data_IF_358233032675
#
_entry.id   IF_358233032675
#
_cell.length_a   1.000
_cell.length_b   1.000
_cell.length_c   1.000
_cell.angle_alpha   90.00
_cell.angle_beta   90.00
_cell.angle_gamma   90.00
#
_symmetry.space_group_name_H-M   'P 1'
#
loop_
_entity.id
_entity.type
_entity.pdbx_description
1 polymer ?
#
# COMPACT_ATOMS: atom_id res chain seq x y z
N UNK A 1 -11.54 -39.47 -6.45
CA UNK A 1 -11.53 -38.19 -5.19
C UNK A 1 -10.44 -37.55 -5.57
N UNK A 2 -10.66 -36.68 -6.90
CA UNK A 2 -9.40 -35.20 -6.46
C UNK A 2 -9.56 -34.62 -5.23
N UNK A 3 -8.51 -34.59 -4.64
CA UNK A 3 -7.91 -33.81 -3.03
C UNK A 3 -7.64 -32.45 -4.09
N UNK A 4 -8.16 -31.20 -3.84
CA UNK A 4 -8.38 -30.46 -4.05
C UNK A 4 -6.93 -29.92 -2.85
N UNK A 5 -6.18 -29.98 -3.19
CA UNK A 5 -4.65 -29.08 -2.42
C UNK A 5 -5.42 -27.90 -2.93
N UNK A 6 -5.77 -26.81 -2.35
CA UNK A 6 -5.99 -25.60 -2.46
C UNK A 6 -5.51 -25.06 -1.30
N UNK A 7 -3.74 -24.62 -2.19
CA UNK A 7 -2.74 -23.82 -1.13
C UNK A 7 -1.75 -24.47 -0.12
N UNK A 8 -0.62 -23.53 -0.57
CA UNK A 8 0.43 -24.25 0.43
C UNK A 8 0.28 -23.57 1.82
N UNK A 9 -0.14 -24.19 2.82
CA UNK A 9 -0.87 -24.19 3.95
C UNK A 9 0.26 -23.18 4.75
N UNK A 10 1.28 -22.38 4.08
CA UNK A 10 2.63 -22.07 5.11
C UNK A 10 2.32 -20.44 5.36
N UNK A 11 0.76 -19.91 3.98
CA UNK A 11 1.56 -17.95 4.27
C UNK A 11 -0.01 -17.73 4.84
N UNK A 12 -0.87 -18.57 5.41
CA UNK A 12 -1.97 -17.80 6.43
C UNK A 12 -1.77 -17.37 7.48
N UNK A 13 -2.31 -16.05 7.85
CA UNK A 13 -2.51 -15.55 9.46
C UNK A 13 -2.95 -16.39 10.25
N UNK A 14 -2.88 -17.01 11.40
CA UNK A 14 -3.65 -18.35 12.00
C UNK A 14 -3.92 -17.45 12.96
N UNK A 15 -2.94 -16.96 14.07
CA UNK A 15 -3.17 -16.43 15.00
C UNK A 15 -2.35 -14.94 15.23
N UNK A 16 -2.97 -13.68 16.34
CA UNK A 16 -2.21 -12.72 16.32
C UNK A 16 -0.79 -13.27 17.43
N UNK A 17 -0.03 -12.39 17.85
CA UNK A 17 0.75 -12.39 18.44
C UNK A 17 -0.06 -12.53 20.45
N UNK A 18 1.37 -12.57 21.38
CA UNK A 18 0.69 -12.30 22.92
C UNK A 18 0.44 -11.07 23.27
N UNK A 19 -0.09 -10.35 22.16
CA UNK A 19 0.08 -8.79 22.48
C UNK A 19 -1.36 -8.55 21.80
N UNK A 20 -1.74 -8.98 20.74
CA UNK A 20 -2.83 -9.12 19.98
C UNK A 20 -3.62 -9.95 19.38
N UNK A 21 -4.81 -9.97 20.14
CA UNK A 21 -6.14 -11.09 20.23
C UNK A 21 -6.98 -10.67 18.89
N UNK A 22 -6.77 -11.67 17.91
CA UNK A 22 -7.68 -11.76 16.56
C UNK A 22 -8.79 -12.57 16.49
N UNK A 23 -9.81 -12.11 16.22
CA UNK A 23 -11.27 -12.87 16.39
C UNK A 23 -11.18 -13.48 15.08
N UNK A 24 -12.08 -14.65 15.08
CA UNK A 24 -11.93 -15.71 13.80
C UNK A 24 -12.31 -14.89 12.73
N UNK A 25 -13.17 -14.18 12.81
CA UNK A 25 -13.70 -12.95 11.29
C UNK A 25 -12.54 -12.39 11.00
N UNK A 26 -11.74 -11.57 11.98
CA UNK A 26 -10.62 -10.77 11.39
C UNK A 26 -9.99 -11.73 10.14
N UNK A 27 -9.50 -13.18 11.48
CA UNK A 27 -8.51 -14.31 10.95
C UNK A 27 -8.99 -14.56 9.04
N UNK A 28 -10.30 -14.67 9.07
CA UNK A 28 -10.59 -15.13 7.80
C UNK A 28 -10.90 -13.70 6.88
N UNK A 29 -11.21 -12.64 7.13
CA UNK A 29 -10.79 -11.39 6.30
C UNK A 29 -9.67 -11.81 5.95
N UNK A 30 -8.17 -11.36 6.95
CA UNK A 30 -6.90 -11.37 6.70
C UNK A 30 -6.97 -12.20 5.35
N UNK A 31 -7.23 -13.83 5.41
CA UNK A 31 -6.78 -14.94 4.97
C UNK A 31 -7.72 -14.88 3.60
N UNK A 32 -8.92 -14.10 3.31
CA UNK A 32 -9.35 -13.95 2.26
C UNK A 32 -8.94 -13.24 1.35
N UNK A 33 -8.49 -11.59 2.26
CA UNK A 33 -7.79 -10.96 1.42
C UNK A 33 -6.38 -11.45 0.55
N UNK A 34 -5.48 -12.15 1.26
CA UNK A 34 -4.41 -13.23 1.03
C UNK A 34 -4.73 -13.90 0.10
N UNK A 35 -5.32 -14.91 0.45
CA UNK A 35 -5.61 -15.50 -0.95
C UNK A 35 -6.42 -15.08 -2.21
N UNK A 36 -7.28 -14.19 -2.43
CA UNK A 36 -7.81 -13.55 -3.81
C UNK A 36 -6.93 -12.38 -3.66
N UNK A 37 -5.80 -11.83 -3.29
CA UNK A 37 -4.85 -10.70 -3.88
C UNK A 37 -5.84 -9.42 -3.97
N UNK A 38 -6.70 -9.13 -2.99
CA UNK A 38 -7.49 -7.98 -3.01
C UNK A 38 -7.22 -7.22 -1.78
N UNK A 39 -7.05 -5.74 -1.84
CA UNK A 39 -7.18 -5.30 -0.57
C UNK A 39 -7.99 -5.21 0.45
N UNK A 40 -7.38 -5.23 1.77
CA UNK A 40 -8.48 -5.30 2.70
C UNK A 40 -8.36 -3.68 3.85
N UNK A 41 -10.28 -3.65 3.70
CA UNK A 41 -10.47 -2.09 4.25
C UNK A 41 -10.92 -2.50 5.78
N UNK A 42 -10.07 -2.11 6.39
CA UNK A 42 -10.14 -2.54 8.09
C UNK A 42 -11.19 -0.99 8.67
N UNK A 43 -12.50 -0.61 9.07
CA UNK A 43 -13.44 0.40 9.55
C UNK A 43 -13.63 0.48 10.98
N UNK A 44 -12.91 1.06 11.92
CA UNK A 44 -13.31 1.29 13.31
C UNK A 44 -12.86 2.49 13.94
N UNK A 45 -13.54 2.86 14.88
CA UNK A 45 -13.01 3.65 16.05
C UNK A 45 -11.33 3.76 16.21
N UNK A 46 -10.95 5.02 16.37
CA UNK A 46 -9.24 4.83 16.97
C UNK A 46 -9.29 4.31 18.39
N UNK A 47 -7.96 3.49 17.71
CA UNK A 47 -7.67 2.47 19.39
C UNK A 47 -7.92 1.40 19.04
N UNK A 48 -8.84 0.87 18.49
CA UNK A 48 -9.04 -0.53 18.41
C UNK A 48 -8.30 -1.35 17.54
N UNK A 49 -6.68 -1.12 17.68
CA UNK A 49 -5.65 -1.95 16.71
C UNK A 49 -5.60 -2.33 15.68
N UNK A 50 -5.95 -0.90 14.56
CA UNK A 50 -6.83 -1.47 13.03
C UNK A 50 -4.63 -1.33 12.55
N UNK A 51 -4.01 -0.12 12.92
CA UNK A 51 -2.75 -0.22 12.95
C UNK A 51 -1.62 -1.11 13.16
N UNK A 52 -2.22 -2.18 14.61
CA UNK A 52 -1.49 -3.17 15.25
C UNK A 52 -1.90 -4.50 14.28
N UNK A 53 -2.78 -4.48 13.22
CA UNK A 53 -2.96 -5.70 12.91
C UNK A 53 -2.33 -5.64 11.90
N UNK A 54 -1.98 -4.84 10.58
CA UNK A 54 -1.15 -4.99 9.95
C UNK A 54 0.25 -5.11 10.30
N UNK A 55 0.85 -4.62 11.50
CA UNK A 55 1.93 -4.54 11.82
C UNK A 55 1.94 -6.28 12.33
N UNK A 56 0.91 -7.15 12.81
CA UNK A 56 0.72 -8.57 13.67
C UNK A 56 0.93 -9.51 12.29
N UNK A 57 0.17 -8.64 10.96
CA UNK A 57 0.25 -9.67 9.61
C UNK A 57 1.73 -10.06 9.10
N UNK A 58 2.25 -8.62 9.09
CA UNK A 58 3.51 -8.70 8.42
C UNK A 58 4.37 -9.36 9.48
N UNK A 59 4.65 -9.65 10.72
CA UNK A 59 5.41 -10.47 11.44
C UNK A 59 4.95 -12.21 11.14
N UNK A 60 3.84 -12.44 11.03
CA UNK A 60 2.85 -13.54 11.22
C UNK A 60 3.45 -14.20 10.00
N UNK A 61 3.55 -13.27 8.84
CA UNK A 61 3.64 -14.07 7.43
C UNK A 61 5.03 -14.02 7.11
N UNK A 62 6.05 -12.84 7.87
CA UNK A 62 6.97 -13.03 8.14
C UNK A 62 8.03 -11.89 6.75
N UNK A 63 6.87 -10.97 6.44
CA UNK A 63 6.89 -10.04 5.70
C UNK A 63 7.52 -8.92 6.00
N UNK A 64 8.06 -8.05 4.95
CA UNK A 64 8.66 -6.47 5.34
C UNK A 64 7.30 -5.85 5.29
N UNK A 65 7.10 -4.48 6.29
CA UNK A 65 5.85 -4.33 6.40
C UNK A 65 6.44 -2.77 5.72
N UNK A 66 5.61 -2.18 4.97
CA UNK A 66 5.42 -0.27 4.40
C UNK A 66 4.30 0.42 4.84
N UNK A 67 4.84 1.40 5.74
CA UNK A 67 3.93 2.02 6.18
C UNK A 67 3.65 3.09 5.42
N UNK A 68 2.37 3.81 5.10
CA UNK A 68 1.86 4.90 4.56
C UNK A 68 1.25 5.72 5.61
N UNK A 69 1.52 6.44 6.26
CA UNK A 69 0.23 7.26 6.96
C UNK A 69 -0.39 8.42 6.23
N UNK A 70 -1.79 8.60 5.87
CA UNK A 70 -2.42 9.45 5.51
C UNK A 70 -2.48 10.74 6.73
N UNK A 71 -2.02 11.55 5.61
CA UNK A 71 -2.67 13.46 6.62
C UNK A 71 -3.48 13.76 5.61
N UNK A 72 -4.41 14.63 5.84
CA UNK A 72 -5.19 15.79 5.12
C UNK A 72 -4.50 16.42 3.75
N UNK A 73 -3.07 16.66 3.98
CA UNK A 73 -2.75 17.19 2.79
C UNK A 73 -2.00 16.15 2.08
N UNK A 74 -2.08 15.11 1.96
CA UNK A 74 -1.45 13.99 1.53
C UNK A 74 -2.45 13.57 0.18
N UNK A 75 -1.57 13.56 -0.89
CA UNK A 75 -2.33 13.08 -2.61
C UNK A 75 -2.20 12.16 -3.21
N UNK A 76 -2.54 11.58 -3.62
CA UNK A 76 -2.63 10.35 -4.20
C UNK A 76 -1.05 10.17 -5.18
N UNK A 77 -0.91 11.09 -5.62
CA UNK A 77 0.05 10.78 -6.27
C UNK A 77 1.83 10.88 -5.38
N UNK A 78 1.68 10.95 -4.22
CA UNK A 78 2.85 11.28 -3.55
C UNK A 78 3.05 9.81 -3.23
N UNK A 79 1.90 8.90 -3.22
CA UNK A 79 2.62 7.24 -2.65
C UNK A 79 2.91 7.00 -4.02
N UNK A 80 2.97 7.00 -5.15
CA UNK A 80 3.49 7.00 -6.45
C UNK A 80 4.71 7.31 -6.29
N UNK A 81 5.10 8.95 -6.76
CA UNK A 81 6.48 9.52 -6.66
C UNK A 81 6.14 10.99 -6.90
N UNK A 82 7.05 11.50 -6.15
CA UNK A 82 7.34 13.28 -6.24
C UNK A 82 8.47 13.58 -6.98
N UNK A 83 8.35 14.38 -8.48
CA UNK A 83 9.40 14.90 -8.96
C UNK A 83 9.29 16.50 -8.37
N UNK A 84 10.95 16.60 -8.30
CA UNK A 84 11.59 17.47 -7.77
C UNK A 84 12.29 18.25 -8.93
N UNK A 85 10.99 19.39 -9.84
CA UNK A 85 11.33 19.91 -10.58
C UNK A 85 12.41 21.36 -10.16
N UNK A 86 12.43 21.78 -9.04
CA UNK A 86 12.65 22.77 -8.67
C UNK A 86 14.50 22.65 -8.27
N UNK A 87 14.17 21.64 -7.39
CA UNK A 87 15.94 21.36 -7.09
C UNK A 87 16.51 20.95 -8.64
N UNK A 88 16.44 20.31 -9.95
CA UNK A 88 16.79 19.71 -11.13
C UNK A 88 17.26 21.44 -11.88
N UNK A 89 15.97 22.40 -11.17
CA UNK A 89 16.20 23.44 -12.39
C UNK A 89 17.35 24.23 -11.98
N UNK A 90 18.05 24.43 -10.57
CA UNK A 90 19.09 24.83 -9.84
C UNK A 90 19.97 24.05 -9.78
N UNK A 91 19.81 22.57 -9.95
CA UNK A 91 21.08 22.47 -10.66
C UNK A 91 22.05 22.25 -11.87
N UNK A 92 21.05 22.25 -12.79
CA UNK A 92 20.90 22.78 -14.06
C UNK A 92 21.35 24.27 -14.29
N UNK A 93 21.21 25.13 -13.42
CA UNK A 93 22.30 26.71 -13.36
C UNK A 93 23.50 26.52 -12.74
N UNK A 94 23.51 25.79 -11.65
CA UNK A 94 24.87 25.71 -11.63
C UNK A 94 26.06 24.52 -12.39
N UNK A 95 25.59 23.76 -13.29
CA UNK A 95 26.15 23.19 -14.24
C UNK A 95 26.46 21.76 -13.50
N UNK A 96 25.78 21.21 -12.86
CA UNK A 96 25.67 19.89 -11.92
C UNK A 96 25.25 18.72 -12.57
N UNK A 97 26.44 18.05 -12.58
CA UNK A 97 26.06 16.25 -13.74
C UNK A 97 24.95 15.74 -13.58
N UNK A 98 24.74 15.63 -11.94
CA UNK A 98 23.40 15.22 -11.63
C UNK A 98 22.23 15.23 -12.52
N UNK A 99 22.28 16.28 -12.90
CA UNK A 99 21.22 16.64 -13.95
C UNK A 99 20.89 16.20 -15.39
N UNK A 100 22.12 15.24 -15.88
CA UNK A 100 21.67 14.36 -17.34
C UNK A 100 21.12 13.39 -16.74
N UNK A 101 20.72 12.99 -15.58
CA UNK A 101 19.82 11.54 -15.36
C UNK A 101 18.81 12.00 -14.41
N UNK A 102 17.68 11.99 -14.89
CA UNK A 102 16.17 12.57 -14.40
C UNK A 102 15.67 11.65 -12.98
N UNK A 103 15.81 10.16 -13.22
CA UNK A 103 15.84 9.40 -11.84
C UNK A 103 16.69 10.17 -10.72
N UNK A 104 17.06 10.83 -10.69
CA UNK A 104 18.22 11.80 -9.68
C UNK A 104 17.10 12.53 -8.61
N UNK A 105 15.77 12.90 -9.41
CA UNK A 105 15.27 13.97 -8.94
C UNK A 105 13.83 13.66 -8.88
N UNK A 106 13.85 12.01 -8.84
CA UNK A 106 12.15 11.17 -8.34
C UNK A 106 12.42 11.03 -6.89
N UNK A 107 11.79 10.97 -6.09
CA UNK A 107 11.16 10.44 -4.37
C UNK A 107 10.09 9.34 -4.59
N UNK A 108 10.78 8.44 -4.29
CA UNK A 108 9.67 7.03 -4.92
C UNK A 108 8.58 7.11 -3.42
N UNK A 109 7.62 7.37 -4.13
CA UNK A 109 6.16 6.73 -3.07
C UNK A 109 6.34 5.65 -2.29
N UNK A 110 5.37 5.49 -1.25
CA UNK A 110 5.59 4.16 -0.73
C UNK A 110 4.54 2.98 -1.59
N UNK A 111 3.83 3.33 -2.52
CA UNK A 111 3.31 1.89 -3.49
C UNK A 111 4.45 1.43 -4.58
N UNK A 112 5.20 2.86 -4.86
CA UNK A 112 6.64 2.44 -5.84
C UNK A 112 7.26 1.74 -5.14
N UNK A 113 7.99 1.71 -3.66
CA UNK A 113 8.93 0.89 -3.05
C UNK A 113 8.18 -0.48 -2.35
N UNK A 114 6.32 -0.45 -2.35
CA UNK A 114 5.70 -1.95 -2.70
C UNK A 114 6.00 -2.48 -3.60
N UNK A 115 5.82 -2.00 -4.87
CA UNK A 115 5.81 -2.09 -6.61
C UNK A 115 7.39 -2.83 -6.82
N UNK A 116 7.82 -2.41 -6.16
CA UNK A 116 9.85 -2.60 -6.84
C UNK A 116 10.33 -3.73 -5.71
N UNK A 117 10.08 -3.93 -4.71
CA UNK A 117 10.14 -5.07 -3.95
C UNK A 117 10.21 -6.28 -4.93
N UNK A 118 11.49 -7.18 -4.38
CA UNK A 118 11.28 -8.32 -4.92
C UNK A 118 10.93 -9.52 -3.99
N UNK A 119 10.64 -8.89 -2.64
CA UNK A 119 9.70 -10.03 -2.11
C UNK A 119 8.14 -9.71 -1.68
N UNK A 120 7.43 -10.31 -1.56
CA UNK A 120 6.28 -9.94 -0.81
C UNK A 120 6.17 -9.36 0.08
N UNK A 121 5.26 -8.10 0.01
CA UNK A 121 5.56 -6.64 1.22
C UNK A 121 3.85 -6.71 1.46
N UNK A 122 3.93 -6.28 3.21
CA UNK A 122 2.67 -5.94 3.69
C UNK A 122 2.57 -4.25 3.28
N UNK A 123 1.72 -3.48 2.43
CA UNK A 123 1.66 -2.01 2.36
C UNK A 123 0.37 -1.81 3.53
N UNK A 124 0.32 -0.95 4.80
CA UNK A 124 -0.52 -0.29 4.94
C UNK A 124 -0.11 0.73 4.46
N UNK A 125 -2.14 1.00 4.22
CA UNK A 125 -2.15 2.77 3.90
C UNK A 125 -3.01 2.89 5.62
N UNK A 126 -2.78 3.82 6.05
CA UNK A 126 -3.25 4.08 7.46
C UNK A 126 -3.88 5.43 7.51
N UNK A 127 -5.21 5.27 7.91
CA UNK A 127 -5.79 6.61 7.92
C UNK A 127 -6.47 7.19 6.72
N UNK A 128 -6.37 6.46 5.88
CA UNK A 128 -7.20 6.43 4.18
C UNK A 128 -8.30 8.12 4.50
N UNK A 129 -9.40 8.12 5.52
CA UNK A 129 -10.37 8.71 5.76
C UNK A 129 -9.51 10.66 6.07
N UNK A 130 -8.35 10.33 6.78
CA UNK A 130 -8.06 11.85 6.75
C UNK A 130 -7.65 12.46 5.29
N UNK A 131 -7.59 11.79 4.39
CA UNK A 131 -7.11 12.61 2.89
C UNK A 131 -8.78 13.20 2.11
N UNK A 132 -8.59 13.91 1.10
CA UNK A 132 -9.81 14.56 0.34
C UNK A 132 -10.31 13.57 0.23
N UNK A 133 -11.58 13.39 0.09
CA UNK A 133 -12.63 12.41 -0.81
C UNK A 133 -12.36 11.59 -1.84
N UNK A 134 -11.77 12.10 -2.74
CA UNK A 134 -11.12 11.45 -3.92
C UNK A 134 -10.24 10.90 -4.23
N UNK A 135 -9.50 11.13 -2.99
CA UNK A 135 -8.06 10.45 -2.51
C UNK A 135 -8.08 8.92 -2.98
N UNK A 136 -9.28 8.18 -2.24
CA UNK A 136 -9.29 6.64 -2.84
C UNK A 136 -9.30 6.56 -3.76
N UNK A 137 -10.36 7.10 -4.83
CA UNK A 137 -10.69 7.29 -6.09
C UNK A 137 -9.63 7.17 -7.37
N UNK A 138 -8.71 7.69 -6.52
CA UNK A 138 -7.31 8.88 -7.85
C UNK A 138 -6.07 7.17 -7.06
N UNK A 139 -6.65 6.18 -6.22
CA UNK A 139 -5.83 5.02 -6.32
C UNK A 139 -6.48 3.66 -7.07
N UNK A 140 -7.52 3.75 -6.88
CA UNK A 140 -8.84 3.19 -7.55
C UNK A 140 -7.57 1.70 -8.89
N UNK A 141 -7.09 3.01 -10.11
CA UNK A 141 -6.42 1.61 -11.20
C UNK A 141 -5.37 1.46 -10.61
N UNK A 142 -4.48 2.42 -10.02
CA UNK A 142 -2.90 1.51 -9.28
C UNK A 142 -2.89 -0.07 -8.48
N UNK A 143 -4.09 0.28 -7.87
CA UNK A 143 -4.74 -0.91 -6.90
C UNK A 143 -4.90 -2.08 -7.44
N UNK A 144 -6.26 -1.39 -8.50
CA UNK A 144 -6.45 -2.66 -9.24
C UNK A 144 -5.14 -3.26 -10.39
N UNK A 145 -4.85 -2.26 -10.96
CA UNK A 145 -3.46 -3.08 -11.94
C UNK A 145 -1.70 -3.24 -12.03
N UNK A 146 -1.77 -3.16 -10.43
CA UNK A 146 -0.72 -3.03 -9.64
C UNK A 146 0.56 -2.29 -10.21
N UNK A 147 0.07 -1.14 -10.98
CA UNK A 147 0.97 -0.84 -12.06
C UNK A 147 0.72 0.90 -12.11
N UNK A 148 1.47 1.61 -12.46
CA UNK A 148 1.07 3.13 -13.09
C UNK A 148 2.70 3.88 -13.41
N UNK A 149 2.35 4.89 -14.66
CA UNK A 149 2.97 5.37 -15.65
C UNK A 149 3.65 6.42 -14.38
N UNK A 150 5.15 6.27 -14.78
CA UNK A 150 5.84 7.44 -14.27
C UNK A 150 6.81 8.45 -15.67
N UNK A 151 5.48 9.66 -15.66
CA UNK A 151 5.62 10.35 -16.77
C UNK A 151 7.12 11.15 -17.25
N UNK A 152 8.34 11.54 -16.04
CA UNK A 152 9.21 12.08 -16.34
C UNK A 152 10.33 10.54 -16.78
N UNK A 153 9.98 9.63 -16.39
CA UNK A 153 11.09 8.51 -17.25
C UNK A 153 10.39 7.93 -18.36
N UNK A 154 9.23 8.12 -18.46
CA UNK A 154 8.73 7.35 -19.22
C UNK A 154 8.39 6.15 -18.92
N UNK A 155 8.79 5.85 -18.23
CA UNK A 155 8.68 4.13 -17.38
C UNK A 155 7.25 3.64 -17.04
N UNK A 156 6.84 2.47 -17.37
CA UNK A 156 5.64 2.19 -16.19
C UNK A 156 6.43 1.17 -15.71
N UNK A 157 6.24 1.42 -13.93
CA UNK A 157 6.70 0.96 -12.93
C UNK A 157 5.37 -0.25 -12.66
N UNK A 158 5.56 -1.67 -12.62
CA UNK A 158 4.86 -2.37 -12.47
C UNK A 158 5.20 -3.00 -11.32
N UNK A 159 3.99 -4.07 -10.36
CA UNK A 159 4.56 -4.65 -8.99
C UNK A 159 4.87 -6.10 -9.67
N UNK A 160 6.95 -6.33 -8.71
CA UNK A 160 7.28 -7.46 -9.18
C UNK A 160 6.47 -8.76 -8.65
N UNK A 161 6.02 -8.18 -7.47
CA UNK A 161 5.16 -9.43 -6.61
C UNK A 161 4.07 -8.31 -5.97
N UNK A 162 2.92 -9.04 -5.96
CA UNK A 162 1.72 -8.39 -5.71
C UNK A 162 1.86 -8.17 -4.14
N UNK A 163 1.67 -6.73 -3.03
CA UNK A 163 1.80 -6.58 -1.81
C UNK A 163 0.62 -7.18 -1.29
N UNK A 164 0.41 -7.46 -0.08
CA UNK A 164 -1.02 -7.22 0.71
C UNK A 164 -0.90 -6.20 1.63
N UNK A 165 -2.16 -5.38 0.72
CA UNK A 165 -2.69 -4.27 0.86
C UNK A 165 -3.81 -4.36 2.04
N UNK A 166 -3.14 -3.53 3.20
CA UNK A 166 -3.99 -3.25 4.53
C UNK A 166 -4.47 -1.53 4.50
N UNK A 167 -5.45 -1.04 4.51
CA UNK A 167 -6.07 -0.06 4.28
C UNK A 167 -7.10 0.31 6.26
N UNK A 168 -6.71 1.01 6.42
CA UNK A 168 -7.31 1.38 7.69
C UNK A 168 -8.23 2.85 7.46
N UNK A 169 -9.29 2.91 8.16
CA UNK A 169 -10.20 4.44 8.40
C UNK A 169 -10.41 4.46 9.61
N UNK A 170 -10.82 5.89 10.30
CA UNK A 170 -11.59 5.97 11.23
C UNK A 170 -13.01 6.36 11.52
N UNK A 171 -13.16 6.07 10.33
CA UNK A 171 -15.11 6.18 9.62
C UNK A 171 -15.29 7.78 10.17
N UNK A 172 -14.29 8.56 9.96
CA UNK A 172 -14.48 10.42 10.00
C UNK A 172 -14.76 10.71 9.02
N UNK A 173 -15.03 9.74 7.27
CA UNK A 173 -15.25 10.28 6.09
C UNK A 173 -15.84 8.97 6.08
N UNK A 174 -16.63 9.20 4.82
CA UNK A 174 -17.25 7.95 3.76
C UNK A 174 -16.46 7.71 2.71
N UNK A 175 -15.88 6.47 2.73
CA UNK A 175 -15.25 5.99 1.32
C UNK A 175 -16.19 5.81 0.35
N UNK A 176 -16.03 5.81 -0.82
CA UNK A 176 -16.98 5.87 -1.87
C UNK A 176 -16.95 4.45 -2.52
N UNK A 177 -17.80 4.11 -3.15
CA UNK A 177 -18.74 3.12 -3.11
C UNK A 177 -17.87 2.23 -3.76
N UNK A 178 -17.30 3.26 -5.45
CA UNK A 178 -16.73 2.60 -6.39
C UNK A 178 -15.22 1.82 -5.57
N UNK A 179 -14.78 2.19 -4.14
CA UNK A 179 -13.57 2.09 -3.84
C UNK A 179 -13.71 0.88 -2.60
N UNK A 180 -15.11 0.68 -2.29
CA UNK A 180 -15.37 -0.27 -1.75
C UNK A 180 -16.41 -2.13 -2.06
N UNK A 181 -15.69 -1.43 -3.27
CA UNK A 181 -16.88 -2.62 -4.27
C UNK A 181 -15.68 -3.68 -5.17
N UNK A 182 -13.94 -2.88 -4.50
CA UNK A 182 -12.82 -3.42 -5.26
C UNK A 182 -12.25 -4.46 -4.26
#
# INVERSE_FOLDING_TARGET
TQKWTLFPYTTLFRSGTKNYVSTDDLRMAVNASVTLERPLIIKGEPGTGKTLLAIEVAKSLKMDLIEWHIKSTTKASQGLYEYDAVTRLRDSQLGDERVKDIKNYIKKGKLWEAFESDKQVVLLVDEIDKADIEFPNDLLQELDRMEFYCYETGETIKAKKRPIIIITSNNEKELPDAFLRR
#
